data_IF_131803870979
#
_entry.id   IF_131803870979
#
_cell.length_a   1.000
_cell.length_b   1.000
_cell.length_c   1.000
_cell.angle_alpha   90.00
_cell.angle_beta   90.00
_cell.angle_gamma   90.00
#
_symmetry.space_group_name_H-M   'P 1'
#
loop_
_entity.id
_entity.type
_entity.pdbx_description
1 polymer ?
#
# COMPACT_ATOMS: atom_id res chain seq x y z
N UNK A 1 12.31 9.04 -2.19
CA UNK A 1 11.93 9.03 -3.35
C UNK A 1 11.20 10.21 -4.35
N UNK A 2 11.19 10.01 -5.82
CA UNK A 2 10.84 11.32 -6.44
C UNK A 2 9.28 11.40 -6.72
N UNK A 3 8.86 10.32 -6.12
CA UNK A 3 7.20 9.94 -5.60
C UNK A 3 7.16 9.00 -4.78
N UNK A 4 6.25 8.88 -3.84
CA UNK A 4 6.06 8.59 -2.25
C UNK A 4 5.04 8.87 -1.61
N UNK A 5 3.83 8.32 -1.16
CA UNK A 5 2.77 8.44 -0.44
C UNK A 5 2.66 9.26 0.90
N UNK A 6 3.76 9.10 1.47
CA UNK A 6 3.95 9.61 2.76
C UNK A 6 5.27 10.94 2.94
N UNK A 7 5.35 11.71 1.67
CA UNK A 7 6.37 12.54 1.42
C UNK A 7 5.79 13.40 2.72
N UNK A 8 6.76 13.98 2.81
CA UNK A 8 6.07 15.51 3.96
C UNK A 8 6.60 16.68 2.33
N UNK A 9 7.10 16.36 1.29
CA UNK A 9 7.01 17.48 0.06
C UNK A 9 5.52 16.81 -0.94
N UNK A 10 4.36 18.20 -0.79
CA UNK A 10 3.58 18.11 -1.30
C UNK A 10 3.73 18.01 -2.83
N UNK A 11 4.49 18.29 -3.14
CA UNK A 11 5.06 18.29 -4.89
C UNK A 11 5.30 16.46 -5.52
N UNK A 12 6.16 15.84 -4.04
CA UNK A 12 6.23 14.99 -4.59
C UNK A 12 5.12 13.70 -4.38
N UNK A 13 4.00 13.41 -3.37
CA UNK A 13 3.13 13.24 -3.07
C UNK A 13 1.73 13.43 -4.60
N UNK A 14 1.91 14.58 -5.02
CA UNK A 14 1.18 15.09 -6.44
C UNK A 14 1.85 13.74 -7.42
N UNK A 15 3.40 14.11 -7.30
CA UNK A 15 4.14 12.85 -8.34
C UNK A 15 3.36 11.37 -8.19
N UNK A 16 3.12 10.88 -7.05
CA UNK A 16 2.97 9.48 -6.82
C UNK A 16 1.17 9.31 -6.89
N UNK A 17 0.19 10.31 -7.13
CA UNK A 17 -0.58 10.58 -7.77
C UNK A 17 -1.19 10.39 -8.96
N UNK A 18 -0.10 11.06 -9.58
CA UNK A 18 -0.29 11.18 -10.95
C UNK A 18 0.25 9.72 -12.01
N UNK A 19 1.00 9.10 -10.73
CA UNK A 19 1.26 7.71 -11.49
C UNK A 19 0.51 6.60 -11.31
N UNK A 20 0.48 6.69 -10.04
CA UNK A 20 -1.11 5.98 -9.63
C UNK A 20 -2.39 6.06 -11.20
N UNK A 21 -2.61 6.87 -11.73
CA UNK A 21 -3.63 7.27 -12.20
C UNK A 21 -2.95 6.93 -13.62
N UNK A 22 -2.10 7.36 -14.06
CA UNK A 22 -1.40 6.46 -15.13
C UNK A 22 -1.11 4.91 -15.53
N UNK A 23 -1.02 4.27 -14.15
CA UNK A 23 -0.75 3.12 -14.16
C UNK A 23 -2.53 2.19 -14.08
N UNK A 24 -3.39 3.08 -13.25
CA UNK A 24 -4.51 2.54 -13.46
C UNK A 24 -4.98 2.43 -14.66
N UNK A 25 -5.33 3.57 -15.57
CA UNK A 25 -4.83 3.87 -16.87
C UNK A 25 -4.39 2.59 -17.99
N UNK A 26 -2.91 2.53 -17.64
CA UNK A 26 -2.32 1.57 -18.63
C UNK A 26 -3.27 0.13 -17.94
N UNK A 27 -3.14 -0.34 -16.69
CA UNK A 27 -3.73 -1.38 -16.04
C UNK A 27 -4.87 -1.91 -16.40
N UNK A 28 -5.80 -0.82 -16.61
CA UNK A 28 -7.10 -1.23 -17.45
C UNK A 28 -7.02 -1.73 -18.37
N UNK A 29 -6.24 -1.12 -19.35
CA UNK A 29 -6.10 -1.72 -21.21
C UNK A 29 -5.52 -2.89 -21.34
N UNK A 30 -4.50 -2.86 -20.25
CA UNK A 30 -3.72 -4.37 -19.96
C UNK A 30 -4.82 -5.49 -19.41
N UNK A 31 -5.89 -5.06 -19.02
CA UNK A 31 -6.35 -6.32 -18.11
C UNK A 31 -6.09 -6.55 -16.61
N UNK A 32 -5.17 -5.68 -16.14
CA UNK A 32 -4.58 -5.84 -14.41
C UNK A 32 -5.59 -5.97 -13.73
N UNK A 33 -5.37 -6.98 -12.58
CA UNK A 33 -6.50 -7.04 -11.21
C UNK A 33 -6.09 -6.68 -10.32
N UNK A 34 -4.78 -5.98 -9.83
CA UNK A 34 -4.44 -5.14 -9.05
C UNK A 34 -3.53 -4.37 -8.79
N UNK A 35 -3.43 -3.63 -8.10
CA UNK A 35 -1.97 -2.48 -8.35
C UNK A 35 -1.13 -2.63 -6.83
N UNK A 36 -0.06 -2.77 -6.86
CA UNK A 36 0.58 -2.71 -5.57
C UNK A 36 0.73 -2.03 -4.69
N UNK A 37 0.19 -1.35 -3.52
CA UNK A 37 0.96 0.05 -3.09
C UNK A 37 1.52 -0.33 -1.55
N UNK A 38 2.42 0.15 -1.88
CA UNK A 38 3.61 0.52 -0.89
C UNK A 38 3.22 1.95 0.34
N UNK A 39 2.64 1.81 1.23
CA UNK A 39 2.31 2.94 2.40
C UNK A 39 3.67 3.73 2.42
N UNK A 40 4.63 3.26 2.81
CA UNK A 40 6.17 4.21 3.25
C UNK A 40 6.80 3.89 2.02
N UNK A 41 7.71 4.95 2.15
CA UNK A 41 8.64 4.97 0.68
C UNK A 41 9.82 3.74 1.00
N UNK A 42 9.95 2.99 0.05
CA UNK A 42 10.88 1.67 0.13
C UNK A 42 12.34 2.46 -0.34
N UNK A 43 12.67 1.34 0.49
CA UNK A 43 14.43 2.26 0.86
C UNK A 43 15.04 3.00 1.94
N UNK A 44 13.46 3.50 2.32
CA UNK A 44 13.88 4.66 3.87
C UNK A 44 13.21 3.95 5.00
N UNK A 45 13.77 3.25 5.72
CA UNK A 45 13.47 2.56 6.96
C UNK A 45 13.29 4.04 8.02
N UNK A 46 14.31 4.98 7.93
CA UNK A 46 14.00 6.13 8.88
C UNK A 46 13.12 6.84 8.50
N UNK A 47 11.91 7.29 9.05
CA UNK A 47 10.23 8.44 9.54
C UNK A 47 11.37 9.86 8.84
N UNK A 48 10.45 10.31 8.23
CA UNK A 48 10.72 11.99 8.21
C UNK A 48 10.29 12.20 9.74
N UNK A 49 9.14 12.12 10.15
CA UNK A 49 8.58 12.25 10.98
C UNK A 49 7.21 11.69 11.12
N UNK A 50 6.60 11.78 12.73
CA UNK A 50 5.54 10.88 13.08
C UNK A 50 4.41 10.96 12.24
N UNK A 51 4.01 11.81 11.64
CA UNK A 51 3.03 11.89 10.29
C UNK A 51 3.00 10.89 8.87
N UNK A 52 3.94 9.93 8.28
CA UNK A 52 4.04 9.87 8.18
C UNK A 52 2.64 8.77 7.39
N UNK A 53 2.52 8.03 8.33
CA UNK A 53 1.23 7.06 7.97
C UNK A 53 -0.08 8.12 7.46
N UNK A 54 -0.37 9.27 8.26
CA UNK A 54 -1.54 10.39 8.11
C UNK A 54 -1.24 11.06 6.53
N UNK A 55 -0.30 11.26 6.14
CA UNK A 55 0.09 11.90 4.98
C UNK A 55 -0.52 10.69 3.88
N UNK A 56 0.39 9.58 4.43
CA UNK A 56 0.08 8.23 3.04
C UNK A 56 -1.45 7.98 2.57
N UNK A 57 -2.20 8.05 4.09
CA UNK A 57 -3.92 7.62 4.06
C UNK A 57 -4.27 8.52 3.78
N UNK A 58 -4.03 9.83 3.67
CA UNK A 58 -4.54 11.19 2.82
C UNK A 58 -4.67 11.32 1.46
N UNK A 59 -3.23 10.86 1.05
CA UNK A 59 -2.80 11.05 -0.04
C UNK A 59 -3.23 9.85 -1.10
N UNK A 60 -3.27 8.94 -0.41
CA UNK A 60 -4.05 7.41 -0.75
C UNK A 60 -5.34 7.91 -1.19
N UNK A 61 -6.15 8.29 -0.03
CA UNK A 61 -7.68 8.82 -0.33
C UNK A 61 -7.96 9.51 -1.71
N UNK A 62 -7.17 10.50 -2.02
CA UNK A 62 -7.57 11.39 -3.16
C UNK A 62 -7.59 10.30 -4.32
N UNK A 63 -6.90 9.70 -4.41
CA UNK A 63 -7.36 8.14 -5.78
C UNK A 63 -7.72 7.26 -5.42
N UNK A 64 -8.36 6.90 -4.25
CA UNK A 64 -8.94 5.98 -4.19
C UNK A 64 -10.05 5.49 -5.16
N UNK A 65 -10.80 6.37 -5.35
CA UNK A 65 -12.62 6.02 -6.02
C UNK A 65 -11.82 5.83 -7.51
N UNK A 66 -10.77 5.85 -8.22
CA UNK A 66 -10.08 5.51 -9.61
C UNK A 66 -9.87 4.30 -9.71
N UNK A 67 -9.22 3.67 -8.52
CA UNK A 67 -9.41 1.87 -8.31
C UNK A 67 -10.82 1.40 -8.75
N UNK A 68 -11.55 2.13 -7.68
CA UNK A 68 -13.17 1.60 -8.15
C UNK A 68 -13.48 1.89 -9.58
N UNK A 69 -13.29 2.55 -10.04
CA UNK A 69 -13.52 3.17 -11.48
C UNK A 69 -12.41 2.22 -12.46
N UNK A 70 -12.26 2.10 -12.24
CA UNK A 70 -10.91 1.10 -13.20
C UNK A 70 -11.27 -0.16 -12.89
N UNK A 71 -12.01 -0.85 -11.67
CA UNK A 71 -12.01 -2.40 -11.43
C UNK A 71 -10.82 -3.17 -11.07
N UNK A 72 -10.13 -1.86 -10.73
CA UNK A 72 -8.60 -2.48 -10.17
C UNK A 72 -8.08 -2.56 -8.62
N UNK A 73 -8.15 -3.58 -7.86
CA UNK A 73 -7.69 -4.22 -6.48
C UNK A 73 -6.47 -2.93 -6.07
N UNK A 74 -6.76 -2.03 -5.07
CA UNK A 74 -5.82 -1.88 -4.52
C UNK A 74 -4.88 -2.65 -3.33
N UNK A 75 -4.34 -3.00 -3.43
CA UNK A 75 -3.72 -4.25 -2.71
C UNK A 75 -2.07 -3.60 -1.73
N UNK A 76 -2.18 -3.54 -0.28
CA UNK A 76 -1.50 -3.10 0.27
C UNK A 76 -0.31 -4.22 0.59
N UNK A 77 0.72 -3.68 0.31
CA UNK A 77 1.97 -4.68 0.90
C UNK A 77 2.79 -4.01 2.16
N UNK A 78 2.29 -4.86 2.76
CA UNK A 78 3.78 -4.80 4.22
C UNK A 78 4.93 -5.02 3.96
N UNK A 79 5.64 -4.12 4.30
CA UNK A 79 7.18 -4.42 3.80
C UNK A 79 7.88 -4.61 5.00
N UNK A 80 8.95 -5.26 5.13
CA UNK A 80 9.93 -5.06 6.69
C UNK A 80 10.37 -4.08 7.12
N UNK A 81 10.89 -3.85 7.84
CA UNK A 81 11.30 -2.46 8.69
C UNK A 81 12.51 -2.26 8.25
N UNK A 82 13.51 -2.71 7.97
CA UNK A 82 14.77 -2.66 7.13
C UNK A 82 14.61 -1.63 6.05
N UNK A 83 13.25 -1.88 5.26
CA UNK A 83 13.36 -1.31 3.70
C UNK A 83 12.33 0.17 4.02
N UNK A 84 11.11 0.05 5.24
CA UNK A 84 10.31 1.02 5.23
C UNK A 84 9.94 1.46 6.43
N UNK A 85 9.53 2.59 6.87
CA UNK A 85 8.67 3.09 8.32
C UNK A 85 8.15 3.02 8.83
N UNK A 86 6.77 2.91 8.07
CA UNK A 86 5.93 2.14 8.53
C UNK A 86 5.53 0.98 7.93
N UNK A 87 3.92 -0.01 8.43
CA UNK A 87 3.23 -1.08 7.88
C UNK A 87 4.04 -2.29 7.52
N UNK A 88 4.84 -3.22 8.40
CA UNK A 88 5.35 -3.81 8.51
C UNK A 88 4.63 -5.37 8.74
N UNK A 89 3.57 -5.39 9.00
CA UNK A 89 2.59 -6.95 9.30
C UNK A 89 1.04 -6.95 8.39
N UNK A 90 0.42 -7.98 8.63
CA UNK A 90 -0.89 -7.84 7.55
C UNK A 90 -1.38 -6.86 8.73
N UNK A 91 -1.54 -7.25 9.69
CA UNK A 91 -1.80 -6.34 11.30
C UNK A 91 -1.91 -5.10 10.51
N UNK A 92 -0.84 -4.38 10.42
CA UNK A 92 -0.35 -2.67 9.98
C UNK A 92 -1.54 -2.43 9.13
N UNK A 93 -1.26 -3.49 7.70
CA UNK A 93 -1.73 -3.18 6.41
C UNK A 93 -3.36 -3.29 6.82
N UNK A 94 -4.06 -4.03 7.40
CA UNK A 94 -5.50 -3.98 8.10
C UNK A 94 -6.01 -2.68 8.53
N UNK A 95 -4.82 -2.32 8.94
CA UNK A 95 -5.09 -0.45 9.96
C UNK A 95 -4.67 0.39 8.84
N UNK A 96 -3.90 0.08 8.12
CA UNK A 96 -3.84 1.13 7.18
C UNK A 96 -4.87 1.14 6.59
N UNK A 97 -5.72 0.16 5.94
CA UNK A 97 -6.61 0.11 4.73
C UNK A 97 -7.76 0.55 5.49
N UNK A 98 -8.17 0.58 6.56
CA UNK A 98 -8.51 1.22 7.80
C UNK A 98 -9.08 2.13 8.04
N UNK A 99 -7.92 2.88 7.94
CA UNK A 99 -7.82 4.35 8.31
C UNK A 99 -7.76 4.64 6.42
N UNK A 100 -7.91 4.21 5.46
CA UNK A 100 -8.08 4.95 3.98
C UNK A 100 -9.47 4.80 3.72
N UNK A 101 -9.93 3.90 4.35
CA UNK A 101 -11.65 4.06 4.71
C UNK A 101 -12.29 3.65 2.93
N UNK A 102 -11.94 3.34 1.82
CA UNK A 102 -12.53 3.08 0.54
C UNK A 102 -12.67 1.49 0.08
N UNK A 103 -13.34 1.40 -0.47
CA UNK A 103 -13.64 0.23 -1.04
C UNK A 103 -12.73 -0.12 -2.11
N UNK A 104 -12.01 0.56 -2.83
CA UNK A 104 -11.19 0.42 -3.55
C UNK A 104 -9.56 -0.01 -3.06
N UNK A 105 -9.28 0.22 -1.90
CA UNK A 105 -7.99 -0.12 -1.25
C UNK A 105 -8.88 -1.12 -0.38
N UNK A 106 -8.69 -2.17 -0.41
CA UNK A 106 -8.98 -3.65 1.07
C UNK A 106 -8.77 -4.30 0.56
N UNK A 107 -7.65 -4.88 -0.37
CA UNK A 107 -6.87 -5.59 -0.27
C UNK A 107 -5.28 -5.84 0.27
N UNK A 108 -4.79 -6.95 0.51
CA UNK A 108 -3.28 -7.28 0.82
C UNK A 108 -2.48 -8.23 -0.46
N UNK A 109 -1.26 -7.27 -0.52
CA UNK A 109 -0.34 -8.51 -1.24
C UNK A 109 0.42 -8.41 -0.04
N UNK A 110 0.73 -10.02 -0.20
CA UNK A 110 1.77 -10.37 1.19
C UNK A 110 2.84 -10.65 -0.12
N UNK A 111 4.00 -10.86 0.67
CA UNK A 111 5.64 -11.47 0.79
C UNK A 111 6.24 -12.30 1.29
N UNK A 112 6.17 -13.57 0.77
CA UNK A 112 6.69 -14.32 2.30
C UNK A 112 8.40 -14.23 2.72
N UNK A 113 8.91 -13.19 2.15
CA UNK A 113 10.40 -12.64 2.63
C UNK A 113 10.36 -11.48 3.62
N UNK A 114 9.19 -10.68 3.32
CA UNK A 114 9.33 -9.17 4.22
C UNK A 114 8.13 -10.02 5.76
N UNK A 115 7.38 -11.01 5.11
CA UNK A 115 6.44 -11.91 6.48
C UNK A 115 7.41 -12.55 7.48
N UNK A 116 8.60 -13.49 6.71
CA UNK A 116 9.71 -14.09 7.47
C UNK A 116 10.28 -12.99 8.68
N UNK A 117 10.32 -12.12 8.29
CA UNK A 117 11.16 -10.87 9.18
C UNK A 117 10.52 -10.39 10.22
N UNK A 118 8.89 -9.98 9.42
CA UNK A 118 7.97 -9.24 10.63
C UNK A 118 6.70 -10.13 11.13
N UNK A 119 6.49 -11.15 10.67
CA UNK A 119 5.55 -11.85 11.24
C UNK A 119 5.82 -12.81 12.65
N UNK A 120 5.32 -12.99 13.25
CA UNK A 120 5.31 -13.89 14.31
C UNK A 120 4.85 -15.41 13.87
N UNK A 121 3.88 -15.75 13.23
CA UNK A 121 3.23 -16.68 12.05
C UNK A 121 2.69 -16.39 10.93
N UNK A 122 3.56 -16.76 9.75
CA UNK A 122 3.20 -16.63 8.59
C UNK A 122 1.79 -17.15 8.34
N UNK A 123 1.33 -18.62 8.12
CA UNK A 123 0.29 -19.12 8.16
C UNK A 123 -0.81 -18.82 8.72
N UNK A 124 -0.65 -18.26 10.29
CA UNK A 124 -1.76 -17.68 10.62
C UNK A 124 -2.53 -15.88 10.26
N UNK A 125 -1.34 -15.32 9.60
CA UNK A 125 -1.58 -13.98 9.24
C UNK A 125 -2.30 -14.41 8.16
N UNK A 126 -1.82 -14.94 7.46
CA UNK A 126 -3.00 -15.73 6.21
C UNK A 126 -4.08 -15.82 6.17
N UNK A 127 -4.52 -16.73 7.53
CA UNK A 127 -5.80 -16.98 7.48
C UNK A 127 -6.52 -15.88 7.94
N UNK A 128 -5.85 -14.94 9.14
CA UNK A 128 -6.30 -14.22 9.90
C UNK A 128 -6.57 -12.84 8.61
N UNK A 129 -5.89 -12.96 7.56
CA UNK A 129 -6.12 -12.22 6.66
C UNK A 129 -7.62 -12.30 5.81
N UNK A 130 -8.92 -13.19 6.04
CA UNK A 130 -10.11 -13.28 6.25
C UNK A 130 -10.77 -12.83 4.56
N UNK A 131 -9.71 -13.13 3.57
CA UNK A 131 -10.28 -12.81 1.81
C UNK A 131 -9.31 -11.61 1.63
N UNK A 132 -8.72 -10.87 2.25
CA UNK A 132 -7.91 -9.78 1.70
C UNK A 132 -6.70 -9.49 1.08
N UNK A 133 -6.25 -11.14 1.60
CA UNK A 133 -5.35 -11.18 0.69
C UNK A 133 -5.13 -11.86 -0.63
N UNK A 134 -4.88 -10.76 -1.86
CA UNK A 134 -5.27 -10.83 -3.10
C UNK A 134 -4.19 -11.40 -3.94
N UNK A 135 -2.67 -11.70 -3.52
CA UNK A 135 -1.59 -11.78 -4.18
C UNK A 135 -0.69 -12.31 -3.04
N UNK A 136 0.03 -13.14 -3.14
CA UNK A 136 1.45 -13.76 -2.22
C UNK A 136 2.58 -13.69 -3.17
N UNK A 137 3.90 -13.28 -3.51
CA UNK A 137 5.33 -13.27 -3.69
C UNK A 137 5.85 -14.04 -2.82
#
# INVERSE_FOLDING_TARGET
>A
AESELSSNSPIVRQRVIDYIRRNLELGYELGAKYFLVAPGAIGRPIPYDNMEFYRSVETLQIVADEFIKSGIRGAVEPIRSAEVSFCHTFQDAKEYIASVNSPGIKHINGDVYHMLCEESHIGKAILDAEGMLTNLH
#
